data_IF_503095179373
#
_entry.id   IF_503095179373
#
_cell.length_a   1.000
_cell.length_b   1.000
_cell.length_c   1.000
_cell.angle_alpha   90.00
_cell.angle_beta   90.00
_cell.angle_gamma   90.00
#
_symmetry.space_group_name_H-M   'P 1'
#
loop_
_entity.id
_entity.type
_entity.pdbx_description
1 polymer ?
#
# COMPACT_ATOMS: atom_id res chain seq x y z
N UNK A 1 -34.36 62.51 -55.91
CA UNK A 1 -33.26 63.80 -55.58
C UNK A 1 -32.30 63.71 -54.92
N UNK A 2 -31.30 63.02 -55.33
CA UNK A 2 -30.08 64.37 -56.31
C UNK A 2 -29.16 65.14 -54.95
N UNK A 3 -27.98 65.02 -54.45
CA UNK A 3 -26.90 65.13 -55.90
C UNK A 3 -25.03 65.47 -54.57
N UNK A 4 -24.58 64.73 -54.84
CA UNK A 4 -22.89 65.75 -55.35
C UNK A 4 -22.64 65.54 -54.26
N UNK A 5 -21.22 65.50 -54.22
CA UNK A 5 -20.14 65.76 -54.57
C UNK A 5 -19.19 66.47 -53.91
N UNK A 6 -17.49 65.84 -53.75
CA UNK A 6 -16.44 66.42 -53.32
C UNK A 6 -15.42 65.85 -52.44
N UNK A 7 -14.75 65.39 -53.78
CA UNK A 7 -13.21 64.47 -53.45
C UNK A 7 -12.01 65.67 -52.73
N UNK A 8 -11.64 65.28 -51.55
CA UNK A 8 -10.13 65.67 -51.31
C UNK A 8 -9.16 65.50 -50.28
N UNK A 9 -8.32 64.62 -51.36
CA UNK A 9 -7.16 63.55 -51.34
C UNK A 9 -6.14 64.58 -50.04
N UNK A 10 -5.91 63.32 -49.27
CA UNK A 10 -4.52 64.18 -48.22
C UNK A 10 -3.60 63.01 -48.05
N UNK A 11 -2.53 62.46 -48.41
CA UNK A 11 -1.81 61.62 -47.94
C UNK A 11 -1.17 62.03 -46.81
N UNK A 12 -1.17 60.48 -45.69
CA UNK A 12 -0.25 61.14 -44.86
C UNK A 12 -0.03 59.54 -44.35
N UNK A 13 0.99 59.58 -43.97
CA UNK A 13 2.63 58.13 -44.17
C UNK A 13 1.92 57.22 -43.18
N UNK A 14 2.06 56.09 -43.61
CA UNK A 14 2.31 54.74 -42.77
C UNK A 14 3.38 54.85 -41.68
N UNK A 15 3.28 55.13 -40.38
CA UNK A 15 4.18 54.85 -39.37
C UNK A 15 3.96 53.13 -39.27
N UNK A 16 4.65 51.88 -39.21
CA UNK A 16 4.60 50.69 -39.51
C UNK A 16 5.22 50.85 -37.44
N UNK A 17 4.12 50.22 -36.80
CA UNK A 17 4.12 49.68 -35.58
C UNK A 17 4.85 48.76 -35.48
N UNK A 18 5.28 47.80 -35.36
CA UNK A 18 5.63 46.21 -35.08
C UNK A 18 5.30 45.90 -33.99
N UNK A 19 4.17 45.36 -34.03
CA UNK A 19 4.29 44.77 -32.71
C UNK A 19 4.55 43.32 -32.69
N UNK A 20 5.61 43.36 -31.94
CA UNK A 20 6.19 42.47 -31.04
C UNK A 20 5.41 41.30 -30.42
N UNK A 21 5.09 39.74 -30.68
CA UNK A 21 3.86 39.38 -29.90
C UNK A 21 5.00 38.64 -28.99
N UNK A 22 5.17 39.44 -27.70
CA UNK A 22 5.98 38.39 -26.89
C UNK A 22 5.59 37.18 -26.50
N UNK A 23 5.17 36.03 -26.83
CA UNK A 23 4.93 34.67 -27.08
C UNK A 23 5.39 34.20 -25.36
N UNK A 24 5.15 34.56 -23.94
CA UNK A 24 5.42 34.38 -22.92
C UNK A 24 5.19 32.83 -22.82
N UNK A 25 6.05 32.17 -23.25
CA UNK A 25 6.32 30.84 -22.66
C UNK A 25 5.88 30.35 -21.14
N UNK A 26 4.88 30.25 -20.91
CA UNK A 26 4.67 29.56 -19.88
C UNK A 26 5.52 27.95 -19.47
N UNK A 27 6.58 27.96 -18.61
CA UNK A 27 7.03 26.85 -18.45
C UNK A 27 6.02 25.84 -17.88
N UNK A 28 6.05 25.19 -19.08
CA UNK A 28 5.57 24.20 -18.87
C UNK A 28 5.63 23.30 -17.10
N UNK A 29 4.62 22.83 -16.51
CA UNK A 29 4.72 22.46 -15.32
C UNK A 29 5.10 21.53 -15.38
N UNK A 30 6.05 20.81 -15.14
CA UNK A 30 6.57 19.05 -15.21
C UNK A 30 5.53 18.43 -14.44
N UNK A 31 5.01 17.43 -14.77
CA UNK A 31 3.96 16.66 -14.61
C UNK A 31 4.89 15.88 -13.24
N UNK A 32 4.29 16.50 -11.66
CA UNK A 32 5.02 16.37 -10.38
C UNK A 32 4.96 14.56 -11.00
N UNK A 33 6.14 14.22 -10.61
CA UNK A 33 6.43 12.42 -10.42
C UNK A 33 5.30 11.52 -9.66
N UNK A 34 5.55 10.08 -9.60
CA UNK A 34 4.62 9.77 -8.67
C UNK A 34 4.76 10.23 -7.46
N UNK A 35 3.79 10.66 -6.48
CA UNK A 35 4.10 11.19 -5.11
C UNK A 35 3.48 9.87 -4.05
N UNK A 36 4.03 9.91 -2.81
CA UNK A 36 3.71 9.07 -1.70
C UNK A 36 4.20 7.52 -2.37
N UNK A 37 3.31 6.65 -1.50
CA UNK A 37 3.62 4.88 -2.41
C UNK A 37 3.28 4.93 -3.51
N UNK A 38 3.07 5.71 -4.10
CA UNK A 38 2.89 5.48 -6.05
C UNK A 38 4.07 5.85 -6.66
N UNK A 39 5.05 6.31 -5.89
CA UNK A 39 6.33 6.02 -6.20
C UNK A 39 7.37 4.41 -5.86
N UNK A 40 7.73 4.13 -7.18
CA UNK A 40 8.37 2.23 -7.16
C UNK A 40 9.04 2.54 -6.02
N UNK A 41 9.98 3.51 -5.76
CA UNK A 41 10.77 3.35 -4.89
C UNK A 41 10.65 3.10 -3.38
N UNK A 42 9.53 4.34 -3.03
CA UNK A 42 8.76 4.38 -1.76
C UNK A 42 8.50 2.71 -1.16
N UNK A 43 7.81 2.81 -2.55
CA UNK A 43 6.47 1.24 -2.52
C UNK A 43 7.67 -0.04 -2.22
N UNK A 44 8.96 -0.03 -2.81
CA UNK A 44 9.76 -1.02 -2.21
C UNK A 44 10.36 -0.72 -0.83
N UNK A 45 10.56 0.09 -0.46
CA UNK A 45 10.53 0.87 0.25
C UNK A 45 9.86 0.18 1.64
N UNK A 46 8.39 0.48 1.49
CA UNK A 46 6.85 -0.45 2.19
C UNK A 46 7.19 -1.37 2.16
N UNK A 47 7.56 -2.08 1.42
CA UNK A 47 7.62 -3.77 0.94
C UNK A 47 8.63 -4.35 2.01
N UNK A 48 9.79 -3.63 2.23
CA UNK A 48 10.91 -3.79 3.15
C UNK A 48 10.41 -3.49 4.82
N UNK A 49 9.67 -2.66 4.56
CA UNK A 49 9.43 -2.34 6.23
C UNK A 49 8.54 -3.33 6.56
N UNK A 50 7.19 -3.70 5.68
CA UNK A 50 6.50 -4.57 6.36
C UNK A 50 7.67 -6.47 6.51
N UNK A 51 7.88 -6.91 5.52
CA UNK A 51 8.58 -7.54 5.25
C UNK A 51 9.67 -7.86 6.67
N UNK A 52 10.32 -6.76 7.42
CA UNK A 52 11.34 -7.13 8.53
C UNK A 52 10.21 -7.16 9.54
N UNK A 53 9.05 -7.02 10.06
CA UNK A 53 7.79 -7.48 10.63
C UNK A 53 7.25 -8.81 10.69
N UNK A 54 6.97 -8.89 9.40
CA UNK A 54 6.45 -10.38 8.87
C UNK A 54 6.96 -11.52 8.70
N UNK A 55 8.60 -11.31 8.09
CA UNK A 55 9.46 -12.61 7.72
C UNK A 55 10.91 -12.56 8.29
N UNK A 56 10.87 -10.70 9.30
CA UNK A 56 12.29 -10.43 9.94
C UNK A 56 13.40 -10.69 8.75
N UNK A 57 13.31 -10.01 7.76
CA UNK A 57 13.65 -10.04 6.65
C UNK A 57 13.36 -9.01 5.63
N UNK A 58 14.92 -7.85 5.28
CA UNK A 58 14.58 -7.00 4.05
C UNK A 58 14.33 -7.81 2.46
N UNK A 59 14.67 -8.61 2.65
CA UNK A 59 14.07 -9.71 1.41
C UNK A 59 12.94 -10.20 0.92
N UNK A 60 12.02 -9.48 0.86
CA UNK A 60 10.39 -9.25 0.92
C UNK A 60 10.28 -10.46 -0.62
N UNK A 61 11.56 -10.40 -1.93
CA UNK A 61 11.06 -10.93 -3.08
C UNK A 61 11.38 -12.76 -2.15
N UNK A 62 12.54 -12.90 -1.24
CA UNK A 62 12.35 -14.52 -1.17
C UNK A 62 11.42 -15.04 0.01
N UNK A 63 10.18 -14.49 -0.08
CA UNK A 63 9.21 -14.69 0.41
C UNK A 63 7.72 -15.31 -0.31
N UNK A 64 8.44 -15.56 -1.85
CA UNK A 64 7.10 -16.02 -2.75
C UNK A 64 6.54 -17.17 -2.46
N UNK A 65 7.68 -17.89 -1.81
CA UNK A 65 7.87 -19.39 -1.72
C UNK A 65 7.79 -20.18 -0.66
N UNK A 66 7.54 -18.90 0.39
CA UNK A 66 7.34 -19.33 1.94
C UNK A 66 5.96 -19.94 2.04
N UNK A 67 5.82 -21.14 3.13
CA UNK A 67 4.26 -21.61 3.14
C UNK A 67 4.28 -22.17 4.37
N UNK A 68 3.81 -22.25 5.73
CA UNK A 68 3.59 -22.96 6.96
C UNK A 68 2.64 -23.40 7.54
N UNK A 69 2.10 -23.41 8.31
CA UNK A 69 1.02 -23.18 9.49
C UNK A 69 1.99 -22.72 10.75
N UNK A 70 1.80 -21.62 11.39
CA UNK A 70 2.61 -20.97 12.26
C UNK A 70 1.51 -21.51 13.54
N UNK A 71 0.13 -21.61 13.43
CA UNK A 71 -0.43 -22.46 14.48
C UNK A 71 -1.14 -21.60 14.99
N UNK A 72 -1.57 -19.92 14.46
CA UNK A 72 -2.40 -19.06 14.89
C UNK A 72 -3.70 -18.99 14.68
N UNK A 73 -4.15 -20.39 14.45
CA UNK A 73 -5.79 -20.43 14.26
C UNK A 73 -6.38 -20.01 12.73
N UNK A 74 -5.46 -19.58 11.48
CA UNK A 74 -5.48 -19.52 10.31
C UNK A 74 -5.36 -20.63 9.00
N UNK A 75 -4.71 -21.58 9.29
CA UNK A 75 -3.99 -22.59 8.66
C UNK A 75 -2.89 -22.27 7.94
N UNK A 76 -2.61 -22.60 6.68
CA UNK A 76 -1.58 -22.41 6.06
C UNK A 76 -1.53 -20.94 5.96
N UNK A 77 -0.26 -19.81 6.02
CA UNK A 77 0.42 -18.83 6.11
C UNK A 77 1.47 -18.65 4.90
N UNK A 78 1.08 -17.97 3.96
CA UNK A 78 1.98 -18.18 2.84
C UNK A 78 2.39 -17.04 1.99
N UNK A 79 3.78 -16.77 1.18
CA UNK A 79 3.91 -15.52 0.16
C UNK A 79 4.29 -14.19 0.60
N UNK A 80 4.17 -13.49 -0.26
CA UNK A 80 5.27 -11.96 0.70
C UNK A 80 4.33 -11.27 1.46
N UNK A 81 3.02 -11.95 2.10
CA UNK A 81 2.15 -11.04 3.28
C UNK A 81 1.65 -11.85 4.05
N UNK A 82 1.83 -13.07 3.92
CA UNK A 82 1.17 -14.36 4.56
C UNK A 82 -0.01 -14.56 4.19
N UNK A 83 -0.51 -14.38 2.99
CA UNK A 83 -1.75 -15.38 2.28
C UNK A 83 -2.19 -16.66 3.43
N UNK A 84 -3.18 -16.43 4.27
CA UNK A 84 -3.82 -17.57 4.96
C UNK A 84 -5.40 -18.48 4.20
N UNK A 85 -4.94 -19.49 3.95
CA UNK A 85 -5.94 -20.88 3.69
C UNK A 85 -7.51 -20.48 4.52
N UNK A 86 -7.28 -20.04 5.66
CA UNK A 86 -8.78 -19.48 6.42
C UNK A 86 -9.63 -17.88 6.63
N UNK A 87 -8.67 -17.59 5.28
CA UNK A 87 -9.16 -15.95 5.14
C UNK A 87 -9.35 -15.61 4.39
N UNK A 88 -9.73 -16.40 3.38
CA UNK A 88 -10.17 -16.10 2.04
C UNK A 88 -8.62 -15.08 0.99
N UNK A 89 -7.92 -14.97 1.27
CA UNK A 89 -6.85 -14.67 0.56
C UNK A 89 -5.96 -14.98 -0.34
N UNK A 90 -5.94 -16.35 0.46
CA UNK A 90 -5.28 -17.58 -0.46
C UNK A 90 -5.89 -18.27 -1.41
N UNK A 91 -7.46 -17.80 -1.32
CA UNK A 91 -8.20 -18.74 -1.93
C UNK A 91 -8.12 -17.96 -3.15
N UNK A 92 -8.45 -16.34 -3.27
CA UNK A 92 -8.66 -15.51 -4.10
C UNK A 92 -7.26 -15.34 -4.94
N UNK A 93 -5.95 -15.38 -4.05
CA UNK A 93 -4.92 -15.61 -4.74
C UNK A 93 -4.63 -16.84 -6.25
N UNK A 94 -5.24 -17.71 -5.51
CA UNK A 94 -5.46 -18.96 -6.45
C UNK A 94 -5.96 -19.16 -7.56
N UNK A 95 -7.25 -18.61 -7.29
CA UNK A 95 -8.03 -18.68 -8.48
C UNK A 95 -7.99 -17.38 -9.36
N UNK A 96 -7.38 -16.55 -8.95
CA UNK A 96 -6.46 -15.48 -9.78
C UNK A 96 -5.54 -15.90 -10.52
N UNK A 97 -4.50 -16.52 -10.37
CA UNK A 97 -3.36 -17.68 -10.76
C UNK A 97 -4.19 -18.57 -11.27
N UNK A 98 -4.97 -19.38 -11.33
CA UNK A 98 -5.80 -20.64 -12.35
C UNK A 98 -6.73 -19.74 -13.18
N UNK A 99 -6.91 -18.62 -12.95
CA UNK A 99 -7.73 -17.66 -14.27
C UNK A 99 -6.70 -17.61 -15.31
N UNK A 100 -5.65 -17.13 -15.17
CA UNK A 100 -4.55 -16.65 -15.96
C UNK A 100 -3.53 -17.72 -16.40
N UNK A 101 -3.39 -18.84 -16.14
CA UNK A 101 -2.41 -20.03 -16.21
C UNK A 101 -3.78 -20.94 -16.21
N UNK A 102 -4.44 -21.14 -16.22
CA UNK A 102 -5.00 -22.77 -16.13
C UNK A 102 -4.23 -23.63 -15.96
N UNK A 103 -4.82 -24.82 -15.03
CA UNK A 103 -3.73 -26.24 -14.84
C UNK A 103 -2.56 -25.70 -14.19
N UNK A 104 -2.15 -25.01 -13.38
CA UNK A 104 -0.90 -24.59 -12.59
C UNK A 104 -1.15 -25.86 -11.70
N UNK A 105 0.48 -25.68 -10.84
CA UNK A 105 0.23 -26.75 -10.17
C UNK A 105 -0.72 -26.73 -9.01
N UNK A 106 -1.22 -25.51 -8.55
CA UNK A 106 -2.23 -25.05 -7.21
C UNK A 106 -3.96 -25.08 -7.86
N UNK A 107 -4.20 -25.61 -9.13
CA UNK A 107 -5.45 -25.49 -9.36
C UNK A 107 -6.33 -26.61 -8.87
N UNK A 108 -5.79 -27.56 -8.85
CA UNK A 108 -6.38 -28.67 -7.82
C UNK A 108 -7.13 -28.67 -6.76
N UNK A 109 -5.91 -28.34 -6.43
CA UNK A 109 -6.29 -27.54 -4.81
C UNK A 109 -7.76 -26.60 -4.34
N UNK A 110 -8.14 -26.01 -5.11
CA UNK A 110 -8.89 -25.01 -5.40
C UNK A 110 -10.43 -25.77 -4.85
N UNK A 111 -11.26 -26.72 -4.59
CA UNK A 111 -12.29 -27.39 -3.86
C UNK A 111 -12.14 -27.20 -2.58
N UNK A 112 -10.73 -27.71 -2.41
CA UNK A 112 -10.08 -28.17 -0.79
C UNK A 112 -9.93 -26.30 -0.17
N UNK A 113 -9.61 -25.33 -0.59
CA UNK A 113 -9.04 -24.02 -0.38
C UNK A 113 -10.72 -23.89 0.11
N UNK A 114 -11.61 -24.23 -1.20
CA UNK A 114 -12.77 -23.15 -0.73
C UNK A 114 -13.61 -24.42 0.75
N UNK A 115 -13.18 -25.16 0.77
CA UNK A 115 -13.66 -26.17 1.93
C UNK A 115 -13.45 -25.67 3.20
N UNK A 116 -12.11 -25.08 2.96
CA UNK A 116 -11.24 -24.65 4.41
C UNK A 116 -11.61 -23.52 4.95
N UNK A 117 -11.77 -22.35 3.74
CA UNK A 117 -12.14 -21.30 4.22
C UNK A 117 -12.74 -20.80 5.66
N UNK A 118 -12.37 -19.69 6.01
CA UNK A 118 -12.67 -19.25 7.28
C UNK A 118 -12.53 -20.58 8.56
N UNK A 119 -11.68 -21.34 8.25
CA UNK A 119 -11.49 -22.41 9.41
C UNK A 119 -9.50 -22.39 9.74
N UNK A 120 -9.28 -23.11 10.30
CA UNK A 120 -7.72 -23.47 10.02
C UNK A 120 -7.25 -25.00 9.95
N UNK A 121 -8.23 -25.91 9.01
CA UNK A 121 -8.10 -26.94 8.41
C UNK A 121 -7.43 -27.11 7.45
N UNK A 122 -6.57 -28.31 7.41
CA UNK A 122 -5.83 -28.26 6.25
C UNK A 122 -6.62 -29.54 5.36
N UNK A 123 -7.65 -30.11 5.59
CA UNK A 123 -8.44 -31.15 4.74
C UNK A 123 -7.97 -31.33 3.14
N UNK A 124 -7.69 -31.88 2.38
CA UNK A 124 -7.74 -32.02 1.19
C UNK A 124 -6.71 -30.87 0.35
N UNK A 125 -5.20 -30.38 1.40
CA UNK A 125 -4.40 -29.50 1.36
C UNK A 125 -3.25 -30.33 1.55
N UNK A 126 -3.08 -31.00 2.42
CA UNK A 126 -1.84 -32.46 3.33
C UNK A 126 -1.85 -33.71 2.28
N UNK A 127 -0.94 -33.72 1.90
CA UNK A 127 0.74 -33.58 2.60
C UNK A 127 1.17 -32.56 1.47
N UNK A 128 0.53 -32.69 -0.12
CA UNK A 128 1.14 -32.04 -1.35
C UNK A 128 1.28 -30.57 -1.36
N UNK A 129 0.20 -29.70 -0.73
CA UNK A 129 0.11 -28.22 -1.32
C UNK A 129 1.20 -27.63 -0.90
N UNK A 130 2.06 -27.69 0.34
CA UNK A 130 3.45 -26.58 0.57
C UNK A 130 4.10 -27.03 -0.58
N UNK A 131 4.61 -28.23 -1.12
CA UNK A 131 5.26 -28.40 -2.12
C UNK A 131 4.76 -28.00 -3.55
N UNK A 132 3.37 -27.91 -4.16
CA UNK A 132 2.79 -27.05 -5.29
C UNK A 132 2.77 -25.85 -5.14
N UNK A 133 2.69 -25.33 -3.89
CA UNK A 133 3.14 -23.53 -3.61
C UNK A 133 4.58 -23.51 -4.08
N UNK A 134 5.79 -24.32 -3.46
CA UNK A 134 6.68 -23.58 -3.63
C UNK A 134 7.62 -23.82 -5.25
N UNK A 135 6.51 -24.82 -5.88
CA UNK A 135 6.65 -25.01 -7.11
C UNK A 135 6.25 -23.71 -7.97
N UNK A 136 4.85 -23.59 -7.68
CA UNK A 136 4.24 -21.88 -8.59
C UNK A 136 5.02 -21.14 -8.16
N UNK A 137 6.11 -20.93 -6.97
CA UNK A 137 6.48 -19.85 -6.69
C UNK A 137 8.01 -19.47 -7.75
N UNK A 138 8.42 -20.53 -8.12
CA UNK A 138 9.69 -20.22 -9.46
C UNK A 138 8.74 -19.89 -10.90
N UNK A 139 7.69 -19.01 -10.45
CA UNK A 139 7.18 -18.81 -12.18
C UNK A 139 6.88 -17.54 -11.90
N UNK A 140 7.35 -17.28 -12.84
CA UNK A 140 7.10 -15.33 -13.01
C UNK A 140 5.52 -15.27 -13.04
N UNK A 141 5.00 -15.63 -13.41
CA UNK A 141 3.14 -15.60 -13.35
C UNK A 141 2.42 -15.69 -12.08
N UNK A 142 3.04 -16.22 -11.32
CA UNK A 142 2.80 -16.55 -9.81
C UNK A 142 2.92 -15.40 -8.92
N UNK A 143 4.37 -15.09 -9.06
CA UNK A 143 4.78 -13.83 -8.23
C UNK A 143 3.63 -12.68 -8.54
N UNK A 144 3.50 -12.48 -10.16
CA UNK A 144 3.17 -11.56 -10.59
C UNK A 144 1.48 -11.27 -9.93
N UNK A 145 0.70 -13.16 -9.47
CA UNK A 145 -0.48 -12.98 -8.94
C UNK A 145 -0.19 -12.67 -7.39
N UNK A 146 0.80 -13.22 -6.97
CA UNK A 146 0.74 -12.55 -5.44
C UNK A 146 0.82 -10.64 -5.71
N UNK A 147 2.13 -10.54 -6.14
CA UNK A 147 1.91 -8.97 -6.24
C UNK A 147 0.37 -8.25 -6.56
N UNK A 148 -0.26 -8.66 -7.67
CA UNK A 148 -1.47 -8.23 -7.49
C UNK A 148 -2.69 -8.33 -6.65
N UNK A 149 -2.81 -9.49 -6.08
CA UNK A 149 -3.53 -9.90 -5.03
C UNK A 149 -3.50 -9.12 -3.82
N UNK A 150 -1.96 -9.04 -3.10
CA UNK A 150 -1.38 -8.06 -2.16
C UNK A 150 -2.04 -6.72 -2.90
N UNK A 151 -1.66 -6.30 -3.96
CA UNK A 151 -2.35 -5.24 -4.41
C UNK A 151 -3.90 -4.50 -4.07
N UNK A 152 -4.52 -5.59 -4.82
CA UNK A 152 -5.89 -5.21 -4.63
C UNK A 152 -6.40 -5.36 -3.44
N UNK A 153 -5.92 -6.40 -2.49
CA UNK A 153 -6.76 -6.40 -0.94
C UNK A 153 -6.13 -5.31 -0.11
N UNK A 154 -4.79 -4.81 0.01
CA UNK A 154 -4.60 -4.62 0.71
C UNK A 154 -3.30 -2.89 0.81
N UNK A 155 -2.46 -2.87 -0.61
CA UNK A 155 -1.63 -1.91 -1.18
C UNK A 155 -2.64 -0.57 -1.30
N UNK A 156 -3.22 -1.12 -2.40
CA UNK A 156 -3.97 0.10 -3.36
C UNK A 156 -5.53 0.62 -2.42
N UNK A 157 -5.92 -0.39 -1.53
CA UNK A 157 -7.45 0.53 -0.58
C UNK A 157 -6.42 1.26 0.94
N UNK A 158 -5.35 0.81 1.20
CA UNK A 158 -4.94 1.41 2.08
C UNK A 158 -4.02 3.09 1.52
N UNK A 159 -3.56 2.98 0.25
CA UNK A 159 -3.26 4.00 -0.40
C UNK A 159 -4.21 5.24 -0.32
N UNK A 160 -5.11 4.87 -1.04
CA UNK A 160 -6.63 5.49 -1.20
C UNK A 160 -6.72 5.98 -0.27
N UNK A 161 -6.74 5.12 0.96
CA UNK A 161 -7.69 5.37 1.66
C UNK A 161 -6.89 6.92 2.73
N UNK A 162 -5.27 7.28 2.79
CA UNK A 162 -4.56 7.40 3.07
C UNK A 162 -4.79 9.26 2.44
N UNK A 163 -4.58 8.48 1.35
CA UNK A 163 -4.83 10.11 0.64
C UNK A 163 -5.92 10.74 0.39
N UNK A 164 -7.19 10.05 0.50
CA UNK A 164 -8.23 10.69 0.90
C UNK A 164 -8.33 11.61 1.86
N UNK A 165 -7.62 10.72 3.04
CA UNK A 165 -7.34 11.46 4.72
C UNK A 165 -6.50 12.53 4.52
N UNK A 166 -5.65 13.08 3.36
CA UNK A 166 -4.80 13.91 3.12
C UNK A 166 -3.34 13.10 4.31
N UNK A 167 -3.20 12.10 4.05
CA UNK A 167 -2.13 12.07 4.37
C UNK A 167 -0.70 11.27 3.31
N UNK A 168 0.80 11.95 4.17
CA UNK A 168 1.96 11.67 2.99
C UNK A 168 1.86 10.66 3.02
N UNK A 169 3.65 10.16 2.55
CA UNK A 169 3.88 8.67 2.32
C UNK A 169 4.23 8.04 3.48
N UNK A 170 4.45 8.70 5.00
CA UNK A 170 4.58 7.79 6.25
C UNK A 170 3.00 7.55 6.43
N UNK A 171 2.61 8.27 6.33
CA UNK A 171 0.73 7.90 6.51
C UNK A 171 0.25 6.86 5.68
N UNK A 172 0.85 7.00 4.31
CA UNK A 172 0.29 5.68 3.42
C UNK A 172 0.69 4.87 3.49
N UNK A 173 2.36 4.61 4.03
CA UNK A 173 2.82 3.15 4.71
C UNK A 173 2.42 2.82 5.76
N UNK A 174 2.05 3.40 6.91
CA UNK A 174 1.24 2.79 8.17
C UNK A 174 -0.20 2.84 7.85
N UNK A 175 -0.85 2.71 7.11
CA UNK A 175 -2.08 2.34 6.61
C UNK A 175 -2.19 1.39 5.87
N UNK A 176 -1.26 0.95 5.17
CA UNK A 176 -0.51 -0.15 4.54
C UNK A 176 -0.28 -1.15 5.57
N UNK A 177 1.08 -0.91 6.42
CA UNK A 177 1.26 -2.11 7.41
C UNK A 177 0.06 -2.32 8.26
N UNK A 178 -1.12 -1.11 8.76
CA UNK A 178 -1.79 -2.29 9.28
C UNK A 178 -3.03 -2.75 8.41
N UNK A 179 -2.88 -2.36 7.22
CA UNK A 179 -4.38 -3.37 7.00
C UNK A 179 -3.55 -5.28 6.65
N UNK A 180 -1.97 -5.14 6.18
CA UNK A 180 -1.69 -6.05 6.39
C UNK A 180 -1.81 -7.08 7.50
N UNK A 181 -1.88 -6.70 8.66
CA UNK A 181 -1.37 -7.15 9.95
C UNK A 181 -2.98 -7.21 10.54
N UNK A 182 -4.04 -5.96 10.78
CA UNK A 182 -5.02 -6.40 11.45
C UNK A 182 -6.28 -7.03 9.80
N UNK A 183 -5.91 -7.14 9.14
CA UNK A 183 -7.44 -6.88 7.63
C UNK A 183 -7.37 -5.44 7.38
N UNK A 184 -8.23 -5.33 5.96
CA UNK A 184 -8.99 -3.71 5.54
C UNK A 184 -10.24 -4.05 6.12
N UNK A 185 -11.08 -4.72 6.96
CA UNK A 185 -12.24 -4.46 7.37
C UNK A 185 -12.57 -3.47 8.44
N UNK A 186 -14.00 -3.55 9.02
CA UNK A 186 -14.66 -3.13 10.14
C UNK A 186 -14.94 -3.51 11.26
N UNK A 187 -14.23 -4.90 11.20
CA UNK A 187 -14.46 -5.84 12.56
C UNK A 187 -13.62 -5.02 14.11
N UNK A 188 -13.47 -5.20 15.50
CA UNK A 188 -13.23 -4.59 15.84
C UNK A 188 -11.97 -4.46 16.27
N UNK A 189 -10.98 -4.90 15.66
CA UNK A 189 -9.78 -5.20 15.69
C UNK A 189 -9.45 -4.78 14.45
N UNK A 190 -9.71 -4.99 13.46
CA UNK A 190 -9.26 -4.18 11.76
C UNK A 190 -9.11 -2.84 11.89
N UNK A 191 -8.28 -2.73 10.55
CA UNK A 191 -8.10 -1.30 9.85
C UNK A 191 -8.99 -0.45 10.20
N UNK A 192 -10.21 -0.63 9.79
CA UNK A 192 -11.24 0.20 10.21
C UNK A 192 -11.85 0.76 11.05
N UNK A 193 -11.79 -0.03 12.11
CA UNK A 193 -11.99 0.35 13.71
C UNK A 193 -10.82 1.24 14.34
N UNK A 194 -9.67 0.61 14.38
CA UNK A 194 -8.42 1.11 14.88
C UNK A 194 -8.18 3.13 13.85
N UNK A 195 -8.65 2.97 12.85
CA UNK A 195 -9.08 4.63 12.36
C UNK A 195 -10.03 5.15 12.79
N UNK A 196 -10.99 4.66 13.04
CA UNK A 196 -12.52 5.52 13.39
C UNK A 196 -11.91 5.85 14.91
N UNK A 197 -11.23 5.16 15.60
CA UNK A 197 -10.88 5.26 16.98
C UNK A 197 -10.10 6.32 17.10
N UNK A 198 -9.05 6.09 15.78
CA UNK A 198 -7.85 7.83 16.17
C UNK A 198 -8.54 8.82 15.82
N UNK A 199 -9.67 9.09 14.55
CA UNK A 199 -10.48 9.53 14.32
C UNK A 199 -11.53 10.81 15.60
N UNK A 200 -11.50 9.99 16.77
CA UNK A 200 -12.08 10.08 18.07
C UNK A 200 -11.30 11.48 18.78
N UNK A 201 -9.89 10.96 18.16
CA UNK A 201 -8.78 11.87 19.36
C UNK A 201 -7.78 12.68 18.58
N UNK A 202 -8.20 12.80 17.22
CA UNK A 202 -7.65 13.38 16.26
C UNK A 202 -7.96 13.79 14.93
N UNK A 203 -8.21 14.74 14.20
CA UNK A 203 -8.69 15.31 12.84
C UNK A 203 -7.79 14.71 11.67
N UNK A 204 -8.07 14.19 10.72
CA UNK A 204 -7.44 13.80 9.33
C UNK A 204 -6.82 15.34 8.94
N UNK A 205 -5.85 15.77 8.38
CA UNK A 205 -5.24 16.61 7.38
C UNK A 205 -6.43 16.86 6.26
N UNK A 206 -7.26 15.88 5.73
CA UNK A 206 -8.30 16.33 5.12
C UNK A 206 -9.60 17.01 5.72
N UNK A 207 -9.64 16.67 7.34
CA UNK A 207 -10.71 17.45 8.00
C UNK A 207 -10.37 18.39 8.75
N UNK A 208 -9.08 19.31 8.25
CA UNK A 208 -8.33 20.01 8.81
C UNK A 208 -7.58 19.97 10.10
N UNK A 209 -7.21 18.88 10.26
CA UNK A 209 -6.16 18.08 11.60
C UNK A 209 -4.70 18.47 10.91
N UNK A 210 -3.52 18.54 11.92
CA UNK A 210 -2.28 18.20 11.72
C UNK A 210 -2.13 16.84 11.40
N UNK A 211 -1.25 16.27 10.36
CA UNK A 211 -0.84 14.81 9.99
C UNK A 211 -0.02 14.42 11.00
N UNK A 212 0.65 15.35 12.28
CA UNK A 212 1.46 14.63 12.74
C UNK A 212 0.55 13.77 14.20
N UNK A 213 -0.15 14.90 14.04
CA UNK A 213 -0.76 14.46 15.75
C UNK A 213 -2.26 13.35 15.34
N UNK A 214 -2.63 13.04 14.01
CA UNK A 214 -3.52 12.43 13.43
C UNK A 214 -2.39 11.05 13.53
N UNK A 215 -1.38 10.73 13.08
CA UNK A 215 -0.72 9.86 13.21
C UNK A 215 -0.11 9.32 14.79
N UNK A 216 -0.11 9.89 15.20
CA UNK A 216 0.23 9.73 17.03
C UNK A 216 -1.47 9.30 17.17
N UNK A 217 -2.44 9.55 17.63
CA UNK A 217 -3.15 9.16 17.58
C UNK A 217 -3.99 7.56 17.03
N UNK A 218 -3.39 7.56 15.50
CA UNK A 218 -3.73 6.75 14.71
C UNK A 218 -2.50 5.16 15.40
N UNK A 219 -1.53 5.31 15.96
CA UNK A 219 -0.64 4.68 16.13
C UNK A 219 -0.99 4.01 17.73
N UNK A 220 -1.32 4.90 18.31
CA UNK A 220 -2.02 4.71 19.64
C UNK A 220 -3.13 3.96 19.77
N UNK A 221 -3.98 4.21 18.88
CA UNK A 221 -5.55 3.12 18.78
C UNK A 221 -4.74 2.00 18.35
N UNK A 222 -3.82 1.70 17.36
CA UNK A 222 -2.94 0.85 16.79
C UNK A 222 -2.29 -0.27 18.10
N UNK A 223 -1.66 0.42 19.03
CA UNK A 223 -0.97 -0.32 20.20
C UNK A 223 -2.42 -0.94 20.72
N UNK A 224 -2.88 0.05 20.88
CA UNK A 224 -4.50 -0.58 21.96
C UNK A 224 -4.58 -1.72 20.91
N UNK A 225 -4.98 -1.72 20.44
CA UNK A 225 -5.67 -3.19 19.14
C UNK A 225 -4.84 -4.27 19.35
N UNK A 226 -3.82 -4.33 19.23
CA UNK A 226 -2.39 -5.41 19.02
C UNK A 226 -2.37 -5.53 20.62
N UNK A 227 -2.33 -4.95 21.97
CA UNK A 227 -1.95 -5.36 23.06
C UNK A 227 -3.61 -6.15 23.59
N UNK A 228 -4.69 -6.51 22.59
CA UNK A 228 -5.74 -7.53 22.78
C UNK A 228 -5.56 -8.48 22.10
N UNK A 229 -4.49 -8.43 21.50
CA UNK A 229 -4.21 -10.24 20.48
C UNK A 229 -3.02 -10.75 20.67
N UNK A 230 -2.96 -11.97 21.73
CA UNK A 230 -1.94 -12.41 22.19
C UNK A 230 -0.97 -12.53 21.14
N UNK A 231 -1.06 -13.05 20.06
CA UNK A 231 -0.07 -13.33 18.79
C UNK A 231 0.20 -11.94 18.30
N UNK A 232 -0.61 -10.98 18.47
CA UNK A 232 0.45 -9.19 17.99
C UNK A 232 0.63 -8.51 19.28
N UNK A 233 1.07 -9.19 20.43
CA UNK A 233 1.25 -8.26 21.82
C UNK A 233 2.44 -7.49 21.80
N UNK A 234 3.62 -7.92 20.88
CA UNK A 234 4.54 -7.03 21.07
C UNK A 234 4.65 -6.10 19.57
N UNK A 235 4.61 -4.21 20.56
CA UNK A 235 4.38 -3.69 19.56
C UNK A 235 5.79 -2.62 18.52
N UNK A 236 6.42 -3.27 18.91
CA UNK A 236 7.58 -3.20 18.17
C UNK A 236 7.94 -2.30 16.86
N UNK A 237 7.30 -3.03 16.04
CA UNK A 237 6.48 -2.94 14.52
C UNK A 237 6.09 -0.98 14.67
N UNK A 238 5.56 -0.79 15.93
CA UNK A 238 4.89 0.27 15.90
C UNK A 238 6.01 0.99 16.60
N UNK A 239 6.18 1.02 18.02
CA UNK A 239 6.93 1.85 18.61
C UNK A 239 8.37 2.33 18.13
N UNK A 240 9.00 0.70 17.94
CA UNK A 240 10.57 1.34 17.90
C UNK A 240 10.79 1.20 15.76
N UNK A 241 10.07 1.47 14.83
CA UNK A 241 9.78 1.84 13.49
C UNK A 241 8.88 3.01 12.93
N UNK A 242 7.75 2.81 13.59
CA UNK A 242 6.70 3.94 12.34
C UNK A 242 6.41 5.04 13.78
N UNK A 243 6.60 5.02 14.61
CA UNK A 243 6.48 6.43 15.69
C UNK A 243 8.18 6.84 15.98
N UNK A 244 9.34 5.78 15.59
CA UNK A 244 10.70 6.81 15.03
C UNK A 244 10.64 7.04 13.68
N UNK A 245 9.64 7.07 13.17
CA UNK A 245 9.83 7.91 11.44
C UNK A 245 9.22 9.13 12.25
N UNK A 246 8.14 8.61 12.41
CA UNK A 246 6.76 9.99 12.56
C UNK A 246 7.99 11.03 14.01
N UNK A 247 8.28 10.63 14.62
CA UNK A 247 8.93 11.74 15.91
C UNK A 247 10.33 12.42 15.03
N UNK A 248 10.99 11.53 14.55
CA UNK A 248 12.01 12.33 13.49
C UNK A 248 11.81 13.19 12.70
N UNK A 249 10.10 13.30 12.14
CA UNK A 249 9.74 14.22 11.57
C UNK A 249 10.12 13.70 9.76
N UNK A 250 10.53 12.36 9.85
CA UNK A 250 10.61 11.36 8.22
C UNK A 250 9.34 11.05 7.83
N UNK A 251 8.28 12.28 7.36
CA UNK A 251 6.95 12.64 6.84
C UNK A 251 7.39 11.43 5.10
N UNK A 252 8.27 11.89 4.96
CA UNK A 252 8.60 11.28 3.50
C UNK A 252 9.10 9.32 3.45
N UNK A 253 9.54 8.95 4.29
CA UNK A 253 10.52 7.83 4.41
C UNK A 253 11.47 7.75 3.46
N UNK A 254 12.01 8.98 3.82
CA UNK A 254 13.63 9.29 3.25
C UNK A 254 14.64 8.42 3.99
N UNK A 255 15.51 7.76 2.90
CA UNK A 255 16.93 7.08 3.68
C UNK A 255 17.76 7.74 3.90
N UNK A 256 18.70 7.55 4.92
CA UNK A 256 19.14 6.27 5.52
C UNK A 256 17.85 5.90 6.80
N UNK A 257 16.88 5.40 6.91
CA UNK A 257 15.75 4.49 7.50
C UNK A 257 16.67 3.12 9.08
N UNK A 258 16.76 3.61 10.26
CA UNK A 258 16.85 2.53 10.90
C UNK A 258 16.12 2.54 11.56
N UNK A 259 15.88 0.70 11.99
CA UNK A 259 14.83 0.85 13.50
C UNK A 259 14.82 -0.81 13.57
N UNK A 260 14.24 -1.21 14.58
CA UNK A 260 13.88 -2.56 15.09
C UNK A 260 12.48 -3.15 15.34
N UNK A 261 12.67 -4.31 15.12
CA UNK A 261 11.66 -5.28 15.24
C UNK A 261 11.81 -6.55 16.15
N UNK A 262 10.98 -6.92 16.81
CA UNK A 262 11.37 -8.20 17.64
C UNK A 262 12.44 -7.89 18.30
N UNK A 263 13.56 -6.49 18.33
CA UNK A 263 14.51 -7.01 19.25
C UNK A 263 15.81 -6.95 18.26
N UNK A 264 15.53 -7.29 16.57
CA UNK A 264 16.48 -7.39 15.80
C UNK A 264 16.56 -6.37 14.92
N UNK A 265 17.79 -5.36 14.66
CA UNK A 265 17.82 -3.95 14.04
C UNK A 265 18.63 -4.52 12.85
N UNK A 266 17.33 -3.15 11.79
CA UNK A 266 17.24 -3.49 10.41
C UNK A 266 17.95 -1.66 9.94
N UNK A 267 18.63 -1.39 8.83
CA UNK A 267 18.75 -0.10 8.29
C UNK A 267 18.90 -0.53 6.77
N UNK A 268 18.14 0.89 5.96
CA UNK A 268 18.06 0.95 4.56
C UNK A 268 19.11 2.11 3.95
N UNK A 269 19.94 2.18 3.47
CA UNK A 269 20.15 3.35 3.08
C UNK A 269 20.27 4.18 1.63
#
# INVERSE_FOLDING_TARGET
VAFLSGAAARRTLLAALGAGVLSSRWPAAEAAGPTGLDDPVKKDLAMRLVSSAENSSLDWEAQYAYIEDIGDGRGYTAGIIGFCSGTSDMLALVELYTERVPGNPLARYLPALRAVDGTDSHDGLDPDFPAAWREAAKTAQFRTAQRDERDRGYFDPAVARAKKDGLGTLGQFVYFDAMVMHGPGEEALSFGAIRDRARKDAHTPADGGDQTAYLHAFLDARVRAMKQEAAHSDVSRVETAQRLFLTAGNLDLDTPLKWKVYGDGYEIG
#
